data_IF_013643910715
#
_entry.id   IF_013643910715
#
_cell.length_a   1.000
_cell.length_b   1.000
_cell.length_c   1.000
_cell.angle_alpha   90.00
_cell.angle_beta   90.00
_cell.angle_gamma   90.00
#
_symmetry.space_group_name_H-M   'P 1'
#
loop_
_entity.id
_entity.type
_entity.pdbx_description
1 polymer ?
#
# COMPACT_ATOMS: atom_id res chain seq x y z
N UNK A 1 6.88 -1.42 11.22
CA UNK A 1 5.55 -1.67 10.69
C UNK A 1 5.22 -1.56 9.26
N UNK A 2 4.02 -2.15 8.99
CA UNK A 2 3.96 -2.40 7.46
C UNK A 2 3.52 -0.41 7.31
N UNK A 3 2.29 -0.58 8.35
CA UNK A 3 1.75 1.09 7.91
C UNK A 3 3.00 2.30 7.98
N UNK A 4 3.81 2.26 8.89
CA UNK A 4 5.16 2.94 8.87
C UNK A 4 5.96 3.27 7.41
N UNK A 5 6.38 2.03 7.03
CA UNK A 5 7.09 1.62 5.81
C UNK A 5 6.33 2.18 4.59
N UNK A 6 4.76 2.26 4.43
CA UNK A 6 3.87 2.26 3.54
C UNK A 6 3.56 4.29 3.43
N UNK A 7 4.04 4.93 4.72
CA UNK A 7 3.50 5.87 4.88
C UNK A 7 4.88 7.00 4.61
N UNK A 8 6.35 6.23 5.12
CA UNK A 8 7.56 6.78 4.14
C UNK A 8 7.75 7.02 2.78
N UNK A 9 6.80 5.76 2.42
CA UNK A 9 7.47 5.41 0.86
C UNK A 9 6.32 6.45 -0.18
N UNK A 10 4.91 6.72 0.34
CA UNK A 10 4.04 7.54 0.05
C UNK A 10 4.54 9.27 0.12
N UNK A 11 5.48 9.58 1.35
CA UNK A 11 5.35 10.70 0.98
C UNK A 11 6.79 11.09 0.61
N UNK A 12 7.52 10.33 0.58
CA UNK A 12 9.14 10.24 0.21
C UNK A 12 9.45 10.68 -1.57
N UNK A 13 8.18 9.06 -2.12
CA UNK A 13 8.27 8.81 -3.31
C UNK A 13 7.21 9.30 -4.17
N UNK A 14 5.77 9.45 -3.93
CA UNK A 14 4.98 9.20 -4.82
C UNK A 14 4.20 11.00 -4.35
N UNK A 15 3.88 11.51 -3.08
CA UNK A 15 4.07 12.69 -2.66
C UNK A 15 4.91 13.40 -2.58
N UNK A 16 6.18 13.25 -2.49
CA UNK A 16 6.98 14.29 -2.41
C UNK A 16 6.96 15.95 -1.49
N UNK A 17 6.39 15.42 -0.34
CA UNK A 17 5.63 16.41 0.70
C UNK A 17 5.68 15.74 1.62
N UNK A 18 5.79 16.85 2.52
CA UNK A 18 5.74 16.40 4.35
C UNK A 18 3.87 16.67 4.22
N UNK A 19 3.00 15.44 3.54
CA UNK A 19 2.10 15.15 3.80
C UNK A 19 1.28 14.32 4.66
N UNK A 20 0.84 14.60 5.97
CA UNK A 20 0.43 13.99 7.17
C UNK A 20 -0.51 13.22 6.50
N UNK A 21 -0.35 11.49 6.41
CA UNK A 21 -0.85 10.20 6.25
C UNK A 21 -1.38 9.63 7.84
N UNK A 22 -3.47 9.53 7.67
CA UNK A 22 -3.56 9.47 8.68
C UNK A 22 -3.98 7.59 8.32
N UNK A 23 -3.78 6.72 9.02
CA UNK A 23 -4.25 5.26 8.44
C UNK A 23 -5.20 5.16 8.29
N UNK A 24 -6.22 5.86 8.02
CA UNK A 24 -7.53 5.38 7.87
C UNK A 24 -7.59 6.29 6.41
N UNK A 25 -6.79 7.19 6.03
CA UNK A 25 -7.14 8.09 4.98
C UNK A 25 -7.53 7.69 3.70
N UNK A 26 -8.55 8.14 2.79
CA UNK A 26 -8.97 7.55 1.61
C UNK A 26 -7.92 7.69 0.59
N UNK A 27 -7.16 7.18 0.84
CA UNK A 27 -5.95 7.10 -0.51
C UNK A 27 -6.14 7.76 -2.27
N UNK A 28 -7.29 6.65 -2.56
CA UNK A 28 -7.96 6.72 -3.95
C UNK A 28 -9.15 8.04 -4.02
N UNK A 29 -10.13 7.73 -3.21
CA UNK A 29 -11.29 8.42 -3.24
C UNK A 29 -10.95 10.02 -2.97
N UNK A 30 -10.53 10.27 -2.31
CA UNK A 30 -9.25 11.80 -1.95
C UNK A 30 -8.36 12.44 -3.55
N UNK A 31 -8.32 11.22 -3.91
CA UNK A 31 -6.71 12.09 -5.13
C UNK A 31 -5.83 12.14 -4.47
N UNK A 32 -5.29 11.59 -3.18
CA UNK A 32 -4.25 11.46 -2.76
C UNK A 32 -3.41 10.68 -3.70
N UNK A 33 -3.68 9.49 -4.05
CA UNK A 33 -2.70 9.24 -4.95
C UNK A 33 -3.57 8.84 -6.42
N UNK A 34 -2.81 9.12 -7.37
CA UNK A 34 -3.55 8.96 -8.83
C UNK A 34 -3.11 7.03 -9.12
N UNK A 35 -3.81 6.97 -10.36
CA UNK A 35 -4.14 5.08 -10.89
C UNK A 35 -2.71 4.95 -10.80
N UNK A 36 -1.07 6.00 -10.97
CA UNK A 36 0.37 5.80 -11.72
C UNK A 36 0.76 5.69 -10.58
N UNK A 37 0.30 6.49 -9.95
CA UNK A 37 1.32 6.00 -8.59
C UNK A 37 1.10 4.78 -7.63
N UNK A 38 -0.33 4.37 -7.74
CA UNK A 38 -1.08 3.50 -7.02
C UNK A 38 -0.26 2.22 -7.59
N UNK A 39 0.29 2.38 -9.17
CA UNK A 39 1.12 1.25 -9.86
C UNK A 39 2.75 1.29 -8.68
N UNK A 40 2.90 2.39 -8.52
CA UNK A 40 4.67 2.60 -7.96
C UNK A 40 4.28 1.95 -6.70
N UNK A 41 3.26 2.21 -6.27
CA UNK A 41 3.14 1.36 -4.92
C UNK A 41 2.89 0.07 -4.69
N UNK A 42 2.22 -0.67 -6.08
CA UNK A 42 2.18 -1.58 -5.53
C UNK A 42 3.83 -2.49 -5.24
N UNK A 43 4.78 -2.19 -6.63
CA UNK A 43 5.73 -2.39 -7.21
C UNK A 43 6.76 -2.04 -6.00
N UNK A 44 6.56 -1.53 -4.94
CA UNK A 44 7.07 -1.31 -3.83
C UNK A 44 6.63 -2.44 -2.74
N UNK A 45 5.71 -2.25 -2.64
CA UNK A 45 4.87 -3.12 -1.61
C UNK A 45 5.79 -4.75 -2.13
N UNK A 46 5.61 -5.36 -3.22
CA UNK A 46 6.35 -6.56 -3.88
C UNK A 46 7.63 -6.41 -3.61
N UNK A 47 8.37 -5.62 -3.31
CA UNK A 47 9.58 -5.69 -3.85
C UNK A 47 9.85 -5.70 -1.85
N UNK A 48 9.21 -4.43 -1.54
CA UNK A 48 9.68 -4.80 0.29
C UNK A 48 9.00 -5.73 0.91
N UNK A 49 8.24 -6.43 0.92
CA UNK A 49 7.41 -7.32 1.42
C UNK A 49 7.50 -8.68 0.97
N UNK A 50 8.04 -9.09 -0.51
CA UNK A 50 7.95 -9.84 -0.75
C UNK A 50 6.45 -10.40 -1.21
N UNK A 51 5.57 -9.81 -1.24
CA UNK A 51 4.34 -10.36 -1.66
C UNK A 51 4.21 -10.30 -3.26
N UNK A 52 3.18 -11.00 -3.76
CA UNK A 52 2.23 -10.42 -4.85
C UNK A 52 1.68 -10.24 -5.13
N UNK A 53 1.09 -9.02 -5.56
CA UNK A 53 -0.43 -8.52 -5.59
C UNK A 53 -1.37 -9.02 -7.20
N UNK A 54 -2.25 -9.35 -7.00
CA UNK A 54 -2.61 -9.97 -8.51
C UNK A 54 -3.57 -8.57 -8.63
N UNK A 55 -3.78 -8.06 -10.01
CA UNK A 55 -4.22 -7.15 -10.78
C UNK A 55 -5.98 -6.87 -10.23
N UNK A 56 -6.37 -7.94 -9.45
CA UNK A 56 -7.70 -8.06 -8.69
C UNK A 56 -8.30 -7.48 -7.53
N UNK A 57 -6.80 -7.24 -6.89
CA UNK A 57 -6.46 -6.74 -5.86
C UNK A 57 -6.55 -5.60 -5.57
N UNK A 58 -5.93 -5.02 -6.77
CA UNK A 58 -5.51 -3.24 -7.14
C UNK A 58 -6.97 -2.81 -7.12
N UNK A 59 -7.80 -2.57 -6.11
CA UNK A 59 -8.84 -2.07 -6.50
C UNK A 59 -9.32 -0.89 -5.30
N UNK A 60 -9.92 -0.12 -5.06
CA UNK A 60 -10.38 0.93 -4.76
C UNK A 60 -10.51 0.37 -3.36
N UNK A 61 -11.40 -1.05 -3.02
CA UNK A 61 -11.56 -1.20 -1.20
C UNK A 61 -10.16 -2.30 -0.88
N UNK A 62 -9.52 -2.80 -1.65
CA UNK A 62 -7.98 -3.22 -0.80
C UNK A 62 -7.23 -2.06 -0.59
N UNK A 63 -7.06 -1.20 -1.84
CA UNK A 63 -6.43 -0.07 -1.51
C UNK A 63 -6.80 1.05 -1.09
N UNK A 64 -7.73 1.28 -0.40
CA UNK A 64 -8.70 2.46 0.48
C UNK A 64 -7.66 3.42 1.20
N UNK A 65 -7.39 2.52 1.97
CA UNK A 65 -6.22 3.52 3.00
C UNK A 65 -4.91 2.22 3.31
N UNK A 66 -4.04 3.01 4.33
CA UNK A 66 -3.56 3.05 4.79
C UNK A 66 -3.59 1.30 5.30
N UNK A 67 -4.51 1.74 6.98
CA UNK A 67 -4.74 0.24 7.29
C UNK A 67 -5.60 -0.98 6.27
N UNK A 68 -6.13 -0.21 5.23
CA UNK A 68 -6.09 -1.51 4.26
C UNK A 68 -5.50 -2.75 3.33
N UNK A 69 -4.57 -1.42 2.86
CA UNK A 69 -3.35 -2.11 2.28
C UNK A 69 -2.57 -3.16 3.42
N UNK A 70 -2.45 -2.59 4.39
CA UNK A 70 -1.37 -3.34 5.45
C UNK A 70 -1.94 -4.63 5.93
N UNK A 71 -3.73 -4.50 5.92
CA UNK A 71 -4.46 -5.83 6.27
C UNK A 71 -3.99 -6.39 5.11
N UNK A 72 -4.08 -6.14 3.71
CA UNK A 72 -3.95 -7.16 2.70
C UNK A 72 -2.32 -7.50 2.63
N UNK A 73 -1.33 -6.60 2.94
CA UNK A 73 -0.10 -7.58 3.10
C UNK A 73 0.17 -8.27 3.87
N UNK A 74 -0.55 -8.07 5.45
CA UNK A 74 -0.38 -9.23 6.30
C UNK A 74 -1.00 -10.61 5.57
N UNK A 75 -1.95 -10.50 5.46
CA UNK A 75 -2.61 -11.74 4.80
C UNK A 75 -1.97 -12.10 3.64
N UNK A 76 -1.54 -11.55 2.68
CA UNK A 76 -0.39 -12.41 1.72
C UNK A 76 0.59 -12.98 2.20
N UNK A 77 1.66 -12.35 3.59
CA UNK A 77 2.39 -13.14 4.00
C UNK A 77 2.29 -14.50 4.84
N UNK A 78 0.92 -14.41 5.56
CA UNK A 78 0.52 -15.89 6.10
C UNK A 78 0.23 -16.75 4.84
N UNK A 79 -0.24 -16.02 3.72
CA UNK A 79 -1.18 -17.26 2.98
C UNK A 79 0.46 -17.83 2.33
N UNK A 80 1.18 -17.15 2.25
CA UNK A 80 2.66 -17.48 1.36
C UNK A 80 3.33 -18.54 2.07
N UNK A 81 2.69 -19.14 3.25
CA UNK A 81 2.95 -19.77 3.87
C UNK A 81 4.03 -19.24 5.26
N UNK A 82 3.88 -18.38 5.68
CA UNK A 82 4.40 -17.75 6.32
C UNK A 82 5.44 -18.71 7.39
N UNK A 83 6.57 -19.14 6.83
CA UNK A 83 7.49 -19.84 7.33
C UNK A 83 8.26 -20.75 6.11
N UNK A 84 7.86 -19.79 4.75
CA UNK A 84 8.94 -20.49 3.75
C UNK A 84 10.26 -19.88 4.17
#
# INVERSE_FOLDING_TARGET
MIIDKLKKFIAAQLLQSDVQLDDDTLLLRSGTLTSLQTIGLVQFIQTEFGVEIEPEEISEHEFRSLRSISALVTRKQLAQGGGA
#
